data_IF_143258051722
#
_entry.id   IF_143258051722
#
_cell.length_a   1.000
_cell.length_b   1.000
_cell.length_c   1.000
_cell.angle_alpha   90.00
_cell.angle_beta   90.00
_cell.angle_gamma   90.00
#
_symmetry.space_group_name_H-M   'P 1'
#
loop_
_entity.id
_entity.type
_entity.pdbx_description
1 polymer ?
#
# COMPACT_ATOMS: atom_id res chain seq x y z
N UNK A 1 -16.02 7.01 13.40
CA UNK A 1 -14.56 7.34 12.14
C UNK A 1 -14.18 5.61 11.43
N UNK A 2 -15.45 5.10 11.10
CA UNK A 2 -15.00 3.79 10.29
C UNK A 2 -15.28 3.46 8.69
N UNK A 3 -15.17 4.22 8.11
CA UNK A 3 -15.55 4.09 6.72
C UNK A 3 -14.32 4.90 5.57
N UNK A 4 -13.33 4.94 6.47
CA UNK A 4 -11.95 5.47 5.11
C UNK A 4 -11.19 4.35 4.92
N UNK A 5 -11.23 3.86 6.41
CA UNK A 5 -10.66 1.92 5.88
C UNK A 5 -11.36 1.32 5.28
N UNK A 6 -12.97 1.35 4.46
CA UNK A 6 -12.83 0.70 3.40
C UNK A 6 -12.89 1.59 1.92
N UNK A 7 -12.41 2.24 2.45
CA UNK A 7 -11.92 3.31 1.00
C UNK A 7 -10.80 2.58 0.31
N UNK A 8 -10.99 3.28 -1.69
CA UNK A 8 -10.22 2.69 -2.15
C UNK A 8 -8.61 2.99 -2.15
N UNK A 9 -8.61 3.57 -1.05
CA UNK A 9 -7.14 4.25 -0.80
C UNK A 9 -6.22 2.99 0.16
N UNK A 10 -7.06 2.62 1.46
CA UNK A 10 -6.66 1.13 1.80
C UNK A 10 -6.28 0.16 1.05
N UNK A 11 -7.25 -0.20 0.47
CA UNK A 11 -7.08 -1.33 -1.11
C UNK A 11 -5.52 -1.06 -1.85
N UNK A 12 -5.60 0.56 -2.17
CA UNK A 12 -4.25 0.95 -2.97
C UNK A 12 -2.80 0.91 -2.11
N UNK A 13 -3.08 1.08 -0.87
CA UNK A 13 -1.98 0.96 0.46
C UNK A 13 -1.04 0.22 0.23
N UNK A 14 -1.29 -0.92 -0.49
CA UNK A 14 -0.82 -2.60 0.30
C UNK A 14 0.29 -2.49 -1.29
N UNK A 15 0.40 -1.72 -2.40
CA UNK A 15 0.88 -2.10 -3.74
C UNK A 15 0.97 -0.85 -4.63
N UNK A 16 0.23 0.03 -4.47
CA UNK A 16 0.00 0.63 -5.30
C UNK A 16 -0.62 0.41 -6.50
N UNK A 17 -1.44 -0.92 -6.20
CA UNK A 17 -2.11 -1.34 -7.91
C UNK A 17 -3.00 -2.36 -7.22
N UNK A 18 -3.77 -1.70 -8.32
CA UNK A 18 -5.56 -2.80 -7.85
C UNK A 18 -6.32 -3.65 -9.11
N UNK A 19 -6.21 -5.04 -9.87
CA UNK A 19 -6.97 -5.37 -10.45
C UNK A 19 -8.02 -4.75 -10.74
N UNK A 20 -8.71 -5.23 -11.58
CA UNK A 20 -9.94 -4.43 -12.13
C UNK A 20 -11.44 -5.01 -11.30
N UNK A 21 -10.98 -6.66 -11.21
CA UNK A 21 -12.40 -7.48 -10.17
C UNK A 21 -12.02 -6.49 -8.74
N UNK A 22 -11.16 -6.43 -8.31
CA UNK A 22 -10.75 -5.58 -6.98
C UNK A 22 -12.18 -4.07 -6.66
N UNK A 23 -12.15 -3.64 -7.96
CA UNK A 23 -12.39 -2.30 -7.61
C UNK A 23 -13.99 -2.54 -8.66
N UNK A 24 -14.60 -3.46 -9.16
CA UNK A 24 -16.23 -3.20 -9.87
C UNK A 24 -17.08 -3.09 -8.90
N UNK A 25 -16.82 -2.99 -7.45
CA UNK A 25 -17.99 -2.64 -6.56
C UNK A 25 -17.59 -1.06 -6.30
N UNK A 26 -16.28 -0.39 -6.60
CA UNK A 26 -16.42 0.88 -6.00
C UNK A 26 -15.94 2.01 -7.37
N UNK A 27 -16.76 1.62 -7.93
CA UNK A 27 -16.30 2.50 -9.45
C UNK A 27 -16.89 3.98 -9.30
N UNK A 28 -17.26 4.31 -8.36
CA UNK A 28 -17.37 6.06 -8.28
C UNK A 28 -16.00 6.24 -7.33
N UNK A 29 -15.64 5.80 -6.95
CA UNK A 29 -14.16 6.45 -5.71
C UNK A 29 -13.03 6.13 -7.11
N UNK A 30 -13.09 5.18 -7.74
CA UNK A 30 -12.32 4.96 -9.08
C UNK A 30 -12.40 5.69 -9.67
N UNK A 31 -13.63 6.35 -10.32
CA UNK A 31 -13.81 7.41 -11.80
C UNK A 31 -12.93 8.72 -10.83
N UNK A 32 -13.06 9.10 -9.84
CA UNK A 32 -12.89 10.76 -9.05
C UNK A 32 -11.32 10.03 -9.12
N UNK A 33 -10.67 8.81 -8.74
CA UNK A 33 -8.86 8.73 -8.81
C UNK A 33 -8.58 9.09 -9.59
N UNK A 34 -9.79 8.24 -11.19
CA UNK A 34 -8.79 8.52 -12.46
C UNK A 34 -9.13 10.10 -12.97
N UNK A 35 -10.38 10.27 -12.49
CA UNK A 35 -10.20 12.27 -13.28
C UNK A 35 -9.24 13.23 -12.17
N UNK A 36 -8.34 13.03 -10.99
CA UNK A 36 -7.95 13.55 -10.49
C UNK A 36 -6.22 13.23 -10.72
N UNK A 37 -5.87 12.54 -11.70
CA UNK A 37 -4.82 11.31 -11.72
C UNK A 37 -4.17 11.08 -10.90
N UNK A 38 -4.93 11.06 -9.81
CA UNK A 38 -4.17 10.05 -8.42
C UNK A 38 -4.29 8.48 -8.88
N UNK A 39 -4.80 7.79 -9.91
CA UNK A 39 -4.57 6.58 -10.71
C UNK A 39 -4.78 6.56 -12.32
N UNK A 40 -3.86 5.71 -12.67
CA UNK A 40 -3.99 5.57 -14.50
C UNK A 40 -3.97 3.85 -14.39
N UNK A 41 -4.74 3.65 -15.66
CA UNK A 41 -5.67 2.39 -15.99
C UNK A 41 -4.29 1.26 -16.59
N UNK A 42 -3.77 0.43 -16.58
CA UNK A 42 -2.65 -0.31 -17.24
C UNK A 42 -3.29 -1.47 -17.82
N UNK A 43 -2.50 -1.68 -19.07
CA UNK A 43 -3.10 -2.93 -19.74
C UNK A 43 -1.90 -3.98 -19.39
N UNK A 44 -1.94 -5.36 -18.67
CA UNK A 44 -0.72 -6.36 -19.11
C UNK A 44 -1.16 -7.15 -18.96
N UNK A 45 -0.72 -8.19 -20.07
CA UNK A 45 -1.14 -9.22 -20.75
C UNK A 45 -2.45 -10.03 -20.50
N UNK A 46 -3.09 -8.39 -21.13
CA UNK A 46 -4.83 -8.79 -21.10
C UNK A 46 -5.33 -9.09 -19.94
N UNK A 47 -5.02 -8.38 -19.18
CA UNK A 47 -5.70 -8.28 -18.02
C UNK A 47 -5.74 -6.25 -17.97
N UNK A 48 -6.55 -5.49 -16.41
CA UNK A 48 -6.55 -4.58 -17.01
C UNK A 48 -6.40 -4.22 -15.26
N UNK A 49 -5.72 -3.44 -14.94
CA UNK A 49 -4.81 -3.17 -13.89
C UNK A 49 -5.23 -1.36 -13.50
N UNK A 50 -5.17 -1.10 -12.20
CA UNK A 50 -5.12 0.48 -11.46
C UNK A 50 -3.69 0.88 -10.81
N UNK A 51 -2.94 1.62 -11.52
CA UNK A 51 -1.93 1.76 -10.41
C UNK A 51 -2.00 3.07 -9.79
N UNK A 52 -1.20 3.50 -9.08
CA UNK A 52 -1.69 4.82 -8.24
C UNK A 52 -0.66 5.43 -8.97
N UNK A 53 -0.79 6.88 -9.32
CA UNK A 53 0.50 8.08 -10.07
C UNK A 53 0.74 8.48 -8.60
N UNK A 54 2.46 8.98 -9.01
CA UNK A 54 2.97 9.87 -8.37
C UNK A 54 2.46 11.13 -7.74
N UNK A 55 1.18 11.71 -8.64
CA UNK A 55 0.60 12.47 -7.77
C UNK A 55 -0.66 11.96 -6.36
N UNK A 56 -0.48 10.73 -6.32
CA UNK A 56 -1.21 10.38 -4.75
C UNK A 56 -0.01 10.22 -3.85
N UNK A 57 1.10 10.43 -4.16
CA UNK A 57 2.18 10.09 -2.99
C UNK A 57 1.50 10.80 -1.40
N UNK A 58 0.90 11.93 -2.13
CA UNK A 58 0.54 12.92 -0.45
C UNK A 58 -0.74 12.10 -0.12
N UNK A 59 -1.47 11.65 -0.77
CA UNK A 59 -2.58 10.34 0.04
C UNK A 59 -1.78 9.62 0.43
N UNK A 60 -0.96 8.81 0.16
CA UNK A 60 -0.29 7.75 1.04
C UNK A 60 0.74 7.97 1.93
N UNK A 61 1.00 9.34 1.75
CA UNK A 61 2.28 9.42 3.43
C UNK A 61 1.00 10.30 4.56
N UNK A 62 -0.47 10.60 4.06
CA UNK A 62 -1.09 10.93 5.11
C UNK A 62 -1.86 9.36 5.44
N UNK A 63 -1.74 8.69 5.12
CA UNK A 63 -2.37 6.81 5.09
C UNK A 63 -0.80 6.56 5.69
N UNK A 64 0.21 6.47 5.64
CA UNK A 64 1.51 6.38 6.82
C UNK A 64 0.80 7.06 8.12
N UNK A 65 0.82 8.03 7.77
CA UNK A 65 0.69 8.64 9.22
C UNK A 65 -0.48 8.50 10.49
N UNK A 66 -1.45 8.07 9.79
CA UNK A 66 -2.40 7.38 10.17
C UNK A 66 -2.03 6.24 10.72
N UNK A 67 -1.30 5.43 10.16
CA UNK A 67 -0.63 3.91 10.30
C UNK A 67 0.15 3.97 11.51
N UNK A 68 1.06 5.07 11.22
CA UNK A 68 2.20 5.81 12.30
C UNK A 68 1.36 5.77 13.76
N UNK A 69 0.40 6.82 13.87
CA UNK A 69 -0.42 7.05 14.95
C UNK A 69 -1.25 5.69 15.66
N UNK A 70 -1.95 5.09 14.68
CA UNK A 70 -2.00 3.69 15.19
C UNK A 70 -1.40 2.86 15.77
N UNK A 71 0.10 3.17 14.88
CA UNK A 71 0.84 1.82 15.80
C UNK A 71 1.36 2.18 16.87
N UNK A 72 1.71 3.54 17.28
CA UNK A 72 1.77 4.25 18.70
C UNK A 72 1.43 4.20 19.76
N UNK A 73 -0.32 4.13 19.05
CA UNK A 73 -1.17 3.80 20.50
C UNK A 73 -1.35 2.32 20.87
N UNK A 74 -1.15 1.74 19.64
CA UNK A 74 -1.42 0.23 19.90
C UNK A 74 -0.03 -0.32 21.01
N UNK A 75 0.72 0.38 20.84
CA UNK A 75 2.35 -0.17 21.39
C UNK A 75 1.94 0.58 22.99
N UNK A 76 1.23 1.73 23.11
CA UNK A 76 0.66 1.85 24.75
C UNK A 76 -0.90 1.12 25.33
N UNK A 77 -1.31 0.14 24.58
CA UNK A 77 -2.60 0.05 25.14
C UNK A 77 -1.86 -1.34 25.02
N UNK A 78 -0.95 -2.73 24.70
CA UNK A 78 -0.38 -2.93 24.20
C UNK A 78 1.03 -3.10 24.28
N UNK A 79 1.74 -3.26 25.37
CA UNK A 79 3.33 -3.23 25.43
C UNK A 79 3.79 -4.33 25.12
N UNK A 80 3.23 -6.20 25.12
CA UNK A 80 3.88 -7.01 25.13
C UNK A 80 3.60 -7.38 23.83
N UNK A 81 2.94 -6.62 22.92
CA UNK A 81 2.90 -7.01 21.73
C UNK A 81 4.30 -6.22 20.72
N UNK A 82 5.29 -7.33 20.15
CA UNK A 82 6.41 -7.04 19.85
C UNK A 82 6.00 -6.59 18.25
N UNK A 83 4.96 -6.82 17.59
CA UNK A 83 4.45 -6.24 16.44
C UNK A 83 4.60 -4.70 16.09
N UNK A 84 3.99 -4.05 17.29
CA UNK A 84 4.09 -2.38 17.26
C UNK A 84 4.74 -1.78 17.76
N UNK A 85 5.82 -2.79 18.56
CA UNK A 85 7.12 -2.12 19.00
C UNK A 85 8.23 -2.23 17.83
N UNK A 86 8.52 -3.05 17.30
CA UNK A 86 8.85 -3.39 15.97
C UNK A 86 8.80 -2.16 14.83
N UNK A 87 7.49 -1.67 14.76
CA UNK A 87 7.04 -0.82 13.69
C UNK A 87 7.37 0.50 14.13
N UNK A 88 7.50 0.27 15.17
CA UNK A 88 8.08 2.07 15.99
C UNK A 88 9.32 1.92 15.86
N UNK A 89 10.19 0.89 16.09
CA UNK A 89 11.47 1.05 16.05
C UNK A 89 12.36 1.10 14.43
N UNK A 90 11.29 0.79 13.33
CA UNK A 90 12.02 0.77 12.11
C UNK A 90 12.73 -0.44 11.60
N UNK A 91 12.06 -1.61 12.70
CA UNK A 91 13.15 -2.56 12.50
C UNK A 91 12.56 -3.55 11.43
N UNK A 92 13.38 -3.68 10.20
CA UNK A 92 13.11 -4.73 9.52
C UNK A 92 12.86 -5.63 9.67
N UNK A 93 12.18 -6.54 9.26
CA UNK A 93 11.80 -7.68 9.91
C UNK A 93 10.24 -7.67 10.56
N UNK A 94 9.16 -7.20 10.19
CA UNK A 94 8.27 -8.04 10.51
C UNK A 94 8.08 -9.46 9.95
N UNK A 95 7.53 -9.90 10.35
CA UNK A 95 7.33 -11.36 9.90
C UNK A 95 6.26 -11.16 8.97
N UNK A 96 6.68 -11.72 7.66
CA UNK A 96 5.76 -11.26 6.49
C UNK A 96 4.16 -12.92 6.64
N UNK A 97 4.27 -13.05 7.46
CA UNK A 97 3.00 -14.05 7.71
C UNK A 97 2.49 -13.59 8.71
N UNK A 98 2.22 -12.54 8.91
CA UNK A 98 1.78 -11.96 10.39
C UNK A 98 0.62 -11.05 9.29
N UNK A 99 -0.64 -11.01 9.92
CA UNK A 99 -1.65 -10.56 8.69
C UNK A 99 -1.68 -8.77 8.55
N UNK A 100 -1.39 -8.42 9.95
CA UNK A 100 -1.12 -6.97 9.88
C UNK A 100 0.45 -6.56 8.77
N UNK A 101 1.16 -7.19 8.71
CA UNK A 101 2.11 -7.30 7.83
C UNK A 101 1.45 -6.34 6.73
N UNK A 102 0.47 -7.01 6.02
CA UNK A 102 -0.28 -6.24 4.63
C UNK A 102 -0.33 -4.54 4.59
N UNK A 103 -0.37 -3.96 5.58
CA UNK A 103 -1.08 -2.82 5.63
C UNK A 103 0.12 -1.72 5.22
N UNK A 104 1.02 -2.40 5.35
CA UNK A 104 2.32 -1.43 5.40
C UNK A 104 3.19 -2.25 4.27
N UNK A 105 3.20 -2.66 3.36
CA UNK A 105 3.39 -3.42 2.44
C UNK A 105 4.22 -2.54 1.59
N UNK A 106 3.34 -1.44 1.59
CA UNK A 106 3.95 -0.80 0.48
C UNK A 106 5.40 0.54 1.15
N UNK A 107 5.38 0.74 2.30
CA UNK A 107 6.65 1.48 3.14
C UNK A 107 7.79 0.67 2.49
N UNK A 108 7.91 -0.08 2.21
CA UNK A 108 9.10 -1.04 1.43
C UNK A 108 10.02 -1.37 3.04
N UNK A 109 9.51 -2.97 3.40
CA UNK A 109 10.36 -3.19 4.77
C UNK A 109 10.38 -2.36 5.64
N UNK A 110 9.41 -1.69 5.82
CA UNK A 110 8.47 -0.71 7.00
C UNK A 110 9.22 0.03 7.74
N UNK A 111 9.62 1.48 6.71
CA UNK A 111 9.96 2.67 7.26
C UNK A 111 8.78 3.53 7.92
N UNK A 112 8.32 3.53 8.68
CA UNK A 112 6.93 4.01 9.56
C UNK A 112 7.53 5.78 9.72
N UNK A 113 8.26 5.41 10.52
CA UNK A 113 8.74 7.02 10.74
C UNK A 113 9.14 8.08 9.36
N UNK A 114 9.27 7.64 8.39
CA UNK A 114 10.04 8.04 7.31
C UNK A 114 8.94 8.50 6.04
N UNK A 115 9.16 9.56 5.48
CA UNK A 115 8.27 9.89 4.59
C UNK A 115 8.02 9.18 3.12
N UNK A 116 7.02 8.42 2.67
CA UNK A 116 6.70 8.41 1.59
C UNK A 116 7.56 8.53 0.56
N UNK A 117 8.55 7.91 -0.94
CA UNK A 117 9.39 8.23 -1.44
C UNK A 117 8.84 7.33 -2.51
N UNK A 118 8.81 8.23 -4.07
CA UNK A 118 8.20 7.50 -5.64
C UNK A 118 9.27 6.28 -5.24
N UNK A 119 10.09 5.74 -5.18
CA UNK A 119 10.64 4.74 -5.38
C UNK A 119 10.01 3.42 -4.70
N UNK A 120 9.42 3.87 -2.96
CA UNK A 120 8.49 3.13 -2.39
C UNK A 120 7.28 2.28 -3.29
N UNK A 121 6.39 3.51 -3.62
CA UNK A 121 5.55 3.08 -4.71
C UNK A 121 5.83 1.97 -6.18
N UNK A 122 6.87 2.64 -6.56
CA UNK A 122 7.70 1.59 -7.63
C UNK A 122 7.98 0.54 -7.04
N UNK A 123 8.73 0.20 -6.36
CA UNK A 123 9.33 -1.21 -5.86
C UNK A 123 7.74 -1.82 -5.35
N UNK A 124 6.79 -1.46 -4.69
CA UNK A 124 5.81 -2.21 -4.45
C UNK A 124 4.76 -2.29 -5.63
N UNK A 125 4.60 -1.54 -6.94
CA UNK A 125 4.23 -1.90 -8.14
C UNK A 125 4.81 -3.29 -8.51
N UNK A 126 5.97 -3.15 -8.65
CA UNK A 126 7.13 -4.29 -8.93
C UNK A 126 6.56 -5.35 -8.05
N UNK A 127 6.74 -5.82 -7.11
CA UNK A 127 6.44 -7.02 -6.14
C UNK A 127 5.03 -7.43 -6.32
N UNK A 128 3.86 -6.83 -7.00
CA UNK A 128 2.72 -6.91 -7.42
C UNK A 128 2.52 -7.87 -8.14
N UNK A 129 2.92 -7.21 -8.91
CA UNK A 129 2.98 -7.50 -10.79
C UNK A 129 4.14 -9.05 -10.50
N UNK A 130 5.21 -8.77 -9.45
CA UNK A 130 6.37 -10.36 -9.30
C UNK A 130 5.76 -11.37 -8.97
N UNK A 131 4.77 -11.28 -7.74
CA UNK A 131 4.32 -12.18 -7.09
C UNK A 131 2.40 -12.73 -7.93
N UNK A 132 2.64 -12.41 -9.02
CA UNK A 132 1.45 -12.22 -9.62
C UNK A 132 2.50 -13.08 -11.47
N UNK A 133 3.49 -13.34 -11.57
CA UNK A 133 4.55 -13.74 -12.71
C UNK A 133 4.00 -12.66 -13.88
N UNK A 134 3.87 -11.17 -13.62
CA UNK A 134 3.63 -10.92 -15.03
C UNK A 134 4.80 -9.83 -14.76
N UNK A 135 6.12 -9.58 -14.22
CA UNK A 135 7.26 -9.33 -14.28
C UNK A 135 8.14 -10.36 -15.34
N UNK A 136 8.35 -9.68 -16.23
CA UNK A 136 9.20 -10.34 -17.13
C UNK A 136 10.63 -10.92 -16.62
N UNK A 137 11.44 -11.54 -16.01
CA UNK A 137 12.90 -11.53 -15.74
C UNK A 137 13.33 -11.28 -17.78
N UNK A 138 14.22 -10.47 -17.75
CA UNK A 138 15.22 -10.37 -18.53
C UNK A 138 16.19 -11.29 -18.35
N UNK A 139 16.08 -12.46 -18.81
CA UNK A 139 17.19 -13.17 -19.21
C UNK A 139 18.28 -12.79 -19.90
N UNK A 140 18.89 -11.93 -19.21
CA UNK A 140 20.64 -11.72 -19.66
C UNK A 140 21.28 -12.78 -19.30
#
# INVERSE_FOLDING_TARGET
MNNILNSLLAKFSKYGVLHRDVVRQDQTSLKRFLNLGFSQKIYQRGQVFYELTQKALPLLENYRKILLEEASLMALLCPWSKVYTALLDDVRFLDSENPKAQDFLFLGDWQLKRPVVASQLELSKYRYYEKRGLVEYDAA
#
